data_IF_703025743695
#
_entry.id   IF_703025743695
#
_cell.length_a   1.000
_cell.length_b   1.000
_cell.length_c   1.000
_cell.angle_alpha   90.00
_cell.angle_beta   90.00
_cell.angle_gamma   90.00
#
_symmetry.space_group_name_H-M   'P 1'
#
loop_
_entity.id
_entity.type
_entity.pdbx_description
1 polymer ?
#
# COMPACT_ATOMS: atom_id res chain seq x y z
N UNK A 1 -2.91 -35.95 -6.99
CA UNK A 1 -3.62 -35.83 -6.31
C UNK A 1 -4.62 -34.52 -6.14
N UNK A 2 -5.86 -35.22 -5.73
CA UNK A 2 -7.23 -33.94 -6.10
C UNK A 2 -7.44 -33.89 -4.54
N UNK A 3 -7.37 -32.18 -4.82
CA UNK A 3 -7.40 -31.21 -3.54
C UNK A 3 -8.95 -31.06 -3.23
N UNK A 4 -9.91 -31.57 -2.59
CA UNK A 4 -11.13 -31.70 -1.98
C UNK A 4 -11.07 -31.51 -0.61
N UNK A 5 -11.78 -30.51 -0.26
CA UNK A 5 -12.12 -29.95 1.11
C UNK A 5 -13.60 -30.60 1.06
N UNK A 6 -14.37 -30.97 1.72
CA UNK A 6 -15.58 -31.34 2.85
C UNK A 6 -16.04 -30.99 3.62
N UNK A 7 -17.09 -29.62 3.35
CA UNK A 7 -17.86 -29.39 4.12
C UNK A 7 -19.06 -30.00 4.09
N UNK A 8 -19.33 -31.07 5.67
CA UNK A 8 -19.81 -31.49 5.77
C UNK A 8 -21.21 -31.24 7.43
N UNK A 9 -22.69 -31.31 6.20
CA UNK A 9 -23.69 -30.74 7.67
C UNK A 9 -24.65 -31.50 7.52
N UNK A 10 -25.02 -32.19 8.82
CA UNK A 10 -26.29 -33.37 8.53
C UNK A 10 -25.72 -34.27 7.79
N UNK A 11 -25.14 -34.46 7.73
CA UNK A 11 -24.66 -36.23 7.17
C UNK A 11 -24.28 -35.96 5.94
N UNK A 12 -24.47 -35.01 5.34
CA UNK A 12 -23.94 -34.82 3.56
C UNK A 12 -22.90 -34.03 3.54
N UNK A 13 -21.94 -34.34 3.10
CA UNK A 13 -20.60 -33.56 2.41
C UNK A 13 -21.03 -33.29 1.38
N UNK A 14 -20.20 -31.54 1.01
CA UNK A 14 -20.38 -31.03 -0.10
C UNK A 14 -18.81 -31.54 -0.11
N UNK A 15 -18.57 -31.67 -1.40
CA UNK A 15 -16.85 -31.62 -1.92
C UNK A 15 -16.57 -30.58 -2.99
N UNK A 16 -16.13 -29.48 -2.08
CA UNK A 16 -15.90 -28.51 -3.14
C UNK A 16 -13.92 -29.00 -4.38
N UNK A 17 -14.46 -29.10 -4.59
CA UNK A 17 -13.20 -29.40 -5.71
C UNK A 17 -12.27 -28.16 -5.73
N UNK A 18 -10.95 -28.63 -5.69
CA UNK A 18 -9.49 -27.86 -5.93
C UNK A 18 -9.58 -26.71 -4.48
N UNK A 19 -9.74 -27.36 -3.07
CA UNK A 19 -9.71 -26.51 -2.26
C UNK A 19 -8.15 -26.62 -1.70
N UNK A 20 -7.56 -25.70 -1.35
CA UNK A 20 -6.12 -25.64 -1.10
C UNK A 20 -6.07 -24.48 0.23
N UNK A 21 -4.75 -24.24 0.31
CA UNK A 21 -4.07 -23.46 1.67
C UNK A 21 -3.32 -22.66 0.99
N UNK A 22 -3.11 -21.14 1.36
CA UNK A 22 -1.79 -20.65 1.37
C UNK A 22 -1.62 -20.37 2.93
N UNK A 23 -0.18 -20.69 2.70
CA UNK A 23 -0.05 -19.74 3.88
C UNK A 23 0.91 -18.63 3.62
N UNK A 24 1.21 -17.57 3.96
CA UNK A 24 1.72 -16.07 4.40
C UNK A 24 2.72 -15.68 5.17
N UNK A 25 4.21 -15.57 5.24
CA UNK A 25 4.67 -15.18 6.18
C UNK A 25 4.66 -13.59 5.58
N UNK A 26 4.48 -12.72 6.46
CA UNK A 26 4.68 -11.27 6.04
C UNK A 26 5.32 -10.37 7.05
N UNK A 27 5.74 -9.26 6.54
CA UNK A 27 5.93 -8.09 7.05
C UNK A 27 5.54 -7.03 6.79
N UNK A 28 5.05 -5.97 7.36
CA UNK A 28 4.82 -4.98 7.63
C UNK A 28 6.21 -3.72 7.42
N UNK A 29 6.28 -2.76 6.93
CA UNK A 29 7.19 -2.19 7.15
C UNK A 29 7.48 -0.64 8.20
N UNK A 30 7.66 -0.76 9.13
CA UNK A 30 8.04 0.15 10.04
C UNK A 30 7.29 -0.18 11.30
N UNK A 31 6.29 -0.95 11.31
CA UNK A 31 6.08 -0.96 12.94
C UNK A 31 7.10 -2.06 13.50
N UNK A 32 7.10 -0.82 14.92
CA UNK A 32 7.73 -1.21 15.65
C UNK A 32 7.27 -1.62 17.36
N UNK A 33 5.88 -1.90 17.41
CA UNK A 33 5.38 -2.46 18.51
C UNK A 33 4.29 -3.62 17.60
N UNK A 34 4.10 -4.27 18.97
CA UNK A 34 2.70 -5.17 18.82
C UNK A 34 0.96 -4.41 18.74
N UNK A 35 0.30 -5.31 17.00
CA UNK A 35 -0.09 -4.54 16.90
C UNK A 35 -1.42 -5.32 16.30
N UNK A 36 -2.65 -5.27 16.32
CA UNK A 36 -3.64 -6.26 15.37
C UNK A 36 -3.78 -5.40 14.43
N UNK A 37 -4.07 -5.46 13.01
CA UNK A 37 -4.10 -4.64 12.02
C UNK A 37 -5.33 -5.51 10.88
N UNK A 38 -6.39 -5.30 10.33
CA UNK A 38 -6.83 -5.83 9.06
C UNK A 38 -5.90 -5.80 7.91
N UNK A 39 -5.98 -6.90 6.78
CA UNK A 39 -5.80 -7.14 5.71
C UNK A 39 -6.23 -7.19 4.70
N UNK A 40 -6.39 -6.86 3.60
CA UNK A 40 -7.02 -7.32 2.29
C UNK A 40 -6.44 -8.42 1.32
N UNK A 41 -6.78 -9.30 1.23
CA UNK A 41 -5.90 -10.39 0.68
C UNK A 41 -7.18 -10.32 -0.84
N UNK A 42 -6.48 -10.44 -1.83
CA UNK A 42 -7.68 -10.72 -3.70
C UNK A 42 -6.45 -12.32 -3.98
N UNK A 43 -7.46 -12.85 -3.83
CA UNK A 43 -6.65 -14.42 -4.56
C UNK A 43 -7.54 -14.52 -6.30
N UNK A 44 -6.80 -14.67 -6.94
CA UNK A 44 -7.34 -14.63 -8.58
C UNK A 44 -6.48 -16.13 -9.71
N UNK A 45 -7.39 -16.09 -10.54
CA UNK A 45 -6.98 -17.02 -11.18
C UNK A 45 -6.79 -16.30 -12.67
N UNK A 46 -7.22 -14.82 -12.68
CA UNK A 46 -6.78 -14.24 -14.10
C UNK A 46 -8.00 -14.27 -15.05
N UNK A 47 -8.77 -13.97 -14.79
CA UNK A 47 -10.10 -14.47 -15.92
C UNK A 47 -11.28 -15.42 -15.44
N UNK A 48 -11.22 -15.81 -14.01
CA UNK A 48 -12.19 -16.28 -13.14
C UNK A 48 -12.18 -15.71 -12.19
N UNK A 49 -13.10 -16.37 -11.03
CA UNK A 49 -13.56 -15.73 -9.60
C UNK A 49 -12.22 -15.22 -9.04
N UNK A 50 -12.77 -14.10 -8.26
CA UNK A 50 -11.93 -13.35 -7.36
C UNK A 50 -12.84 -13.75 -6.36
N UNK A 51 -11.94 -13.94 -5.50
CA UNK A 51 -11.96 -14.65 -3.55
C UNK A 51 -11.23 -13.32 -2.87
N UNK A 52 -11.74 -12.51 -1.84
CA UNK A 52 -11.30 -11.16 -1.43
C UNK A 52 -12.14 -11.52 -0.19
N UNK A 53 -10.68 -10.95 0.93
CA UNK A 53 -11.04 -11.62 2.51
C UNK A 53 -10.48 -10.54 2.82
N UNK A 54 -11.20 -10.12 4.14
CA UNK A 54 -10.66 -9.30 4.94
C UNK A 54 -9.81 -10.05 6.41
N UNK A 55 -9.05 -10.28 6.42
CA UNK A 55 -8.44 -11.04 7.76
C UNK A 55 -7.47 -10.20 8.61
N UNK A 56 -7.53 -10.58 10.28
CA UNK A 56 -6.79 -9.98 10.96
C UNK A 56 -5.22 -10.02 10.86
N UNK A 57 -4.11 -9.63 10.83
CA UNK A 57 -2.87 -9.58 10.96
C UNK A 57 -2.62 -9.04 12.48
N UNK A 58 -1.91 -10.51 13.32
CA UNK A 58 -1.04 -10.23 14.55
C UNK A 58 0.15 -9.99 14.45
N UNK A 59 0.57 -8.80 13.99
CA UNK A 59 1.99 -8.28 13.92
C UNK A 59 2.74 -8.23 15.55
N UNK A 60 4.16 -9.21 15.22
CA UNK A 60 4.50 -8.55 16.68
C UNK A 60 5.69 -7.04 16.49
N UNK A 61 6.38 -6.67 17.10
CA UNK A 61 7.11 -5.76 17.31
C UNK A 61 8.29 -5.43 16.13
N UNK A 62 8.26 -6.26 15.56
CA UNK A 62 9.00 -6.08 13.67
C UNK A 62 8.00 -6.14 12.60
N UNK A 63 6.72 -6.11 13.00
CA UNK A 63 5.43 -6.20 12.11
C UNK A 63 5.56 -7.19 11.04
N UNK A 64 6.01 -8.32 12.23
CA UNK A 64 5.55 -10.02 11.31
C UNK A 64 4.66 -10.59 11.84
N UNK A 65 3.79 -11.39 11.06
CA UNK A 65 2.95 -11.67 11.57
C UNK A 65 3.17 -13.61 10.26
N UNK A 66 2.51 -14.56 10.46
CA UNK A 66 2.27 -16.00 9.45
C UNK A 66 1.04 -16.24 9.39
N UNK A 67 -0.37 -16.39 8.80
CA UNK A 67 -1.26 -16.67 8.53
C UNK A 67 -1.82 -17.81 7.24
N UNK A 68 -2.26 -18.19 7.64
CA UNK A 68 -3.11 -19.27 6.75
C UNK A 68 -4.63 -19.27 6.09
N UNK A 69 -4.86 -19.28 4.97
CA UNK A 69 -5.77 -18.54 4.10
C UNK A 69 -6.57 -20.35 3.70
N UNK A 70 -7.51 -20.68 3.82
CA UNK A 70 -8.07 -22.02 3.93
C UNK A 70 -8.67 -22.04 2.67
N UNK A 71 -9.26 -22.94 2.01
CA UNK A 71 -10.33 -23.13 1.47
C UNK A 71 -10.13 -22.21 0.03
N UNK A 72 -9.07 -22.18 -0.58
CA UNK A 72 -8.55 -21.46 -1.74
C UNK A 72 -8.55 -21.93 -2.66
N UNK A 73 -9.18 -21.66 -4.50
CA UNK A 73 -8.92 -22.19 -5.19
C UNK A 73 -7.61 -22.78 -5.81
N UNK A 74 -6.82 -24.02 -6.00
CA UNK A 74 -5.80 -24.26 -5.97
C UNK A 74 -5.58 -23.83 -7.81
N UNK A 75 -6.51 -23.61 -8.60
CA UNK A 75 -6.00 -22.67 -9.48
C UNK A 75 -5.93 -21.30 -9.47
N UNK A 76 -5.98 -20.90 -8.22
CA UNK A 76 -5.44 -19.25 -8.43
C UNK A 76 -4.07 -18.99 -8.78
N UNK A 77 -3.93 -18.65 -9.45
CA UNK A 77 -2.58 -18.09 -9.92
C UNK A 77 -1.98 -16.60 -9.01
N UNK A 78 -2.84 -16.01 -8.72
CA UNK A 78 -2.05 -14.67 -8.15
C UNK A 78 -2.47 -14.72 -6.25
N UNK A 79 -1.92 -13.60 -5.87
CA UNK A 79 -2.42 -13.51 -4.34
C UNK A 79 -1.93 -11.86 -4.03
N UNK A 80 -2.95 -10.68 -4.07
CA UNK A 80 -2.87 -9.40 -3.70
C UNK A 80 -2.93 -9.24 -2.13
N UNK A 81 -2.08 -8.61 -1.61
CA UNK A 81 -2.45 -8.30 -0.26
C UNK A 81 -2.23 -6.83 -0.09
N UNK A 82 -2.73 -5.90 1.19
CA UNK A 82 -2.80 -4.97 1.44
C UNK A 82 -3.44 -4.60 2.41
N UNK A 83 -2.35 -3.59 3.57
CA UNK A 83 -2.93 -3.45 4.91
C UNK A 83 -3.24 -2.23 4.84
N UNK A 84 -4.00 -1.22 5.46
CA UNK A 84 -4.49 -0.07 5.66
C UNK A 84 -3.20 1.43 5.39
N UNK A 85 -2.23 0.77 5.78
CA UNK A 85 -1.48 1.85 5.98
C UNK A 85 -0.08 1.25 4.42
N UNK A 86 0.02 0.52 3.85
CA UNK A 86 0.50 0.03 2.91
C UNK A 86 -0.07 0.17 1.30
N UNK A 87 1.07 0.49 0.81
CA UNK A 87 1.17 0.00 -1.36
C UNK A 87 0.49 -1.73 -1.13
N UNK A 88 -0.40 -2.16 -1.95
CA UNK A 88 -0.31 -3.26 -2.81
C UNK A 88 0.60 -4.04 -2.83
N UNK A 89 0.79 -5.50 -2.43
CA UNK A 89 1.85 -6.39 -3.04
C UNK A 89 0.91 -7.66 -3.62
N UNK A 90 1.41 -7.47 -5.05
CA UNK A 90 1.41 -8.82 -5.89
C UNK A 90 2.09 -9.95 -6.20
N UNK A 91 1.63 -11.36 -5.88
CA UNK A 91 2.93 -12.39 -5.20
C UNK A 91 2.17 -13.58 -6.12
N UNK A 92 2.95 -14.14 -7.50
CA UNK A 92 2.64 -15.45 -8.02
C UNK A 92 2.25 -16.44 -7.16
N UNK A 93 1.35 -17.21 -7.64
CA UNK A 93 0.86 -18.77 -6.47
C UNK A 93 1.38 -20.02 -7.06
N UNK A 94 1.75 -20.49 -6.47
CA UNK A 94 2.53 -21.96 -6.75
C UNK A 94 2.30 -23.02 -6.13
N UNK A 95 0.80 -23.95 -6.09
CA UNK A 95 0.29 -24.81 -5.35
C UNK A 95 1.06 -26.22 -5.55
N UNK A 96 1.81 -26.69 -4.35
CA UNK A 96 2.80 -28.11 -4.89
C UNK A 96 1.80 -28.79 -3.31
N UNK A 97 1.11 -30.28 -4.08
CA UNK A 97 -0.03 -30.73 -3.24
C UNK A 97 -0.58 -29.90 -2.17
N UNK A 98 -2.10 -28.99 -2.80
CA UNK A 98 -2.91 -28.64 -2.10
C UNK A 98 -2.28 -27.28 -1.26
N UNK A 99 -0.93 -27.10 -1.33
CA UNK A 99 -0.83 -26.20 -0.60
C UNK A 99 0.42 -24.71 -1.35
N UNK A 100 0.44 -23.69 -0.98
CA UNK A 100 1.46 -22.47 -1.61
C UNK A 100 1.82 -22.06 -0.32
N UNK A 101 3.14 -21.73 -0.21
CA UNK A 101 3.57 -20.63 0.34
C UNK A 101 4.24 -19.19 -0.28
N UNK A 102 4.11 -18.53 0.40
CA UNK A 102 4.31 -16.99 -0.12
C UNK A 102 4.78 -16.01 1.01
N UNK A 103 6.04 -15.81 0.93
CA UNK A 103 6.91 -14.91 1.65
C UNK A 103 6.52 -13.78 1.18
N UNK A 104 6.68 -12.67 2.39
CA UNK A 104 6.23 -11.61 1.88
C UNK A 104 7.23 -10.63 2.57
N UNK A 105 8.55 -11.08 3.37
CA UNK A 105 9.14 -10.40 4.14
C UNK A 105 10.59 -9.85 3.44
N UNK A 106 11.35 -9.30 4.14
CA UNK A 106 12.74 -8.43 4.11
C UNK A 106 12.64 -7.43 2.75
N UNK A 107 12.92 -8.44 1.61
CA UNK A 107 13.22 -7.46 -0.10
C UNK A 107 11.46 -7.89 -0.25
N UNK A 108 10.16 -8.31 -0.04
CA UNK A 108 9.01 -8.68 -0.64
C UNK A 108 8.07 -8.24 0.52
N UNK A 109 8.14 -7.46 1.66
CA UNK A 109 7.27 -7.23 2.43
C UNK A 109 6.57 -5.57 1.89
N UNK A 110 5.21 -5.91 2.86
CA UNK A 110 4.64 -4.28 2.62
C UNK A 110 5.18 -3.43 3.08
N UNK A 111 5.13 -2.24 1.98
CA UNK A 111 6.07 -0.71 2.30
C UNK A 111 4.62 0.04 2.72
N UNK A 112 5.12 0.61 3.71
CA UNK A 112 4.38 1.47 4.02
C UNK A 112 4.43 2.66 3.69
N UNK A 113 2.94 3.28 3.77
CA UNK A 113 2.37 4.96 3.62
C UNK A 113 1.55 5.42 2.52
N UNK A 114 0.58 4.43 2.03
CA UNK A 114 -0.32 4.80 1.08
C UNK A 114 -1.85 4.63 2.51
N UNK A 115 -1.82 6.28 2.89
CA UNK A 115 -2.59 5.68 3.97
C UNK A 115 -4.24 6.23 3.77
N UNK A 116 -4.93 5.79 4.23
CA UNK A 116 -6.36 6.07 4.43
C UNK A 116 -7.27 6.78 5.28
N UNK A 117 -8.12 7.61 4.91
CA UNK A 117 -9.19 8.66 6.07
C UNK A 117 -10.39 7.72 5.71
N UNK A 118 -12.03 8.35 5.50
CA UNK A 118 -13.20 7.71 5.71
C UNK A 118 -13.22 8.55 4.00
N UNK A 119 -12.78 9.53 3.84
CA UNK A 119 -12.92 10.40 2.73
C UNK A 119 -12.04 9.96 1.36
N UNK A 120 -10.39 9.61 1.95
CA UNK A 120 -9.69 9.76 1.23
C UNK A 120 -9.16 8.30 1.23
N UNK A 121 -9.60 7.63 0.18
CA UNK A 121 -9.03 6.14 -0.23
C UNK A 121 -7.68 5.77 0.10
N UNK A 122 -7.08 4.68 0.15
CA UNK A 122 -6.33 4.16 -0.38
C UNK A 122 -5.81 4.24 -2.03
N UNK A 123 -4.89 5.24 -2.71
CA UNK A 123 -4.72 5.55 -4.09
C UNK A 123 -3.39 4.47 -4.30
N UNK A 124 -2.97 3.85 -3.74
CA UNK A 124 -1.51 2.80 -3.88
C UNK A 124 -0.71 3.44 -4.61
N UNK A 125 -0.40 4.52 -3.64
CA UNK A 125 0.83 5.37 -4.25
C UNK A 125 0.82 6.44 -2.72
N UNK A 126 2.28 6.21 -2.82
CA UNK A 126 2.82 6.93 -1.39
C UNK A 126 3.00 8.52 -2.09
N UNK A 127 2.07 9.64 -1.81
CA UNK A 127 2.10 11.17 -2.07
C UNK A 127 2.26 12.09 -1.03
N UNK A 128 2.07 13.79 -1.42
CA UNK A 128 1.42 14.43 -0.75
C UNK A 128 0.10 14.36 0.11
N UNK A 129 -0.51 13.54 -0.42
CA UNK A 129 -1.56 13.09 0.32
C UNK A 129 -1.55 12.27 1.54
N UNK A 130 -0.67 11.38 1.16
CA UNK A 130 -0.12 10.65 2.52
C UNK A 130 -0.07 11.05 3.70
N UNK A 131 1.01 12.07 3.03
CA UNK A 131 1.79 13.30 4.45
C UNK A 131 0.82 14.34 4.80
N UNK A 132 -0.20 14.86 4.07
CA UNK A 132 -1.24 15.59 4.60
C UNK A 132 -2.05 14.98 5.87
N UNK A 133 -2.19 14.10 5.68
CA UNK A 133 -2.81 12.73 6.75
C UNK A 133 -2.56 13.02 7.98
N UNK A 134 -0.95 11.99 7.76
CA UNK A 134 0.26 12.13 8.90
C UNK A 134 0.17 13.88 9.57
N UNK A 135 0.48 14.53 9.15
CA UNK A 135 0.74 15.95 9.34
C UNK A 135 -0.29 16.69 9.89
N UNK A 136 -1.05 16.18 9.57
CA UNK A 136 -2.62 16.79 9.83
C UNK A 136 -2.93 16.38 11.62
N UNK A 137 -2.35 15.30 11.78
CA UNK A 137 -2.71 14.50 13.06
C UNK A 137 -1.85 14.08 13.97
N UNK A 138 -0.76 14.93 13.39
CA UNK A 138 0.65 15.00 14.21
C UNK A 138 0.32 15.12 15.96
N UNK A 139 1.13 14.61 16.30
CA UNK A 139 1.25 14.72 17.96
C UNK A 139 -0.51 14.14 18.88
N UNK A 140 -1.29 13.90 17.49
CA UNK A 140 -2.60 13.27 18.42
C UNK A 140 -2.42 11.28 18.90
N UNK A 141 -2.95 10.84 19.75
CA UNK A 141 -3.21 9.91 20.20
C UNK A 141 -3.81 9.06 18.74
N UNK A 142 -3.82 8.03 18.42
CA UNK A 142 -4.60 7.02 16.84
C UNK A 142 -5.88 6.44 18.07
N UNK A 143 -6.75 6.74 17.41
CA UNK A 143 -8.01 6.12 18.05
C UNK A 143 -7.55 4.34 17.77
N UNK A 144 -7.53 3.62 18.80
CA UNK A 144 -7.03 2.01 18.78
C UNK A 144 -8.49 1.28 18.16
N UNK A 145 -9.29 1.62 17.98
CA UNK A 145 -10.52 1.37 17.18
C UNK A 145 -10.77 1.65 15.48
N UNK A 146 -10.29 2.42 15.26
CA UNK A 146 -9.75 3.28 13.91
C UNK A 146 -8.35 2.71 12.83
N UNK A 147 -9.04 1.51 11.68
CA UNK A 147 -8.17 1.69 10.94
C UNK A 147 -7.78 2.35 10.15
N UNK A 148 -7.83 3.80 9.93
CA UNK A 148 -7.81 4.79 9.31
C UNK A 148 -7.12 6.25 9.68
N UNK A 149 -5.57 5.58 9.78
CA UNK A 149 -4.83 6.67 10.37
C UNK A 149 -3.46 6.30 9.73
N UNK A 150 -2.79 7.49 10.36
CA UNK A 150 -0.97 7.49 9.98
C UNK A 150 -0.80 6.89 10.88
N UNK A 151 -0.74 6.21 12.11
CA UNK A 151 0.37 5.40 12.88
C UNK A 151 1.08 3.95 12.13
N UNK A 152 1.55 4.10 11.37
CA UNK A 152 2.31 2.91 10.80
C UNK A 152 3.04 2.38 11.62
N UNK A 153 3.93 3.04 12.64
CA UNK A 153 4.43 2.49 13.89
C UNK A 153 4.35 1.94 15.27
N UNK A 154 2.75 1.94 14.95
CA UNK A 154 2.16 1.14 15.78
C UNK A 154 2.01 1.78 17.22
N UNK A 155 2.62 2.57 17.60
CA UNK A 155 3.08 3.16 18.87
C UNK A 155 1.80 3.67 19.26
N UNK A 156 0.67 4.23 18.86
CA UNK A 156 -0.69 5.25 19.58
C UNK A 156 -0.31 6.41 19.18
N UNK A 157 0.59 6.73 18.68
CA UNK A 157 0.53 8.07 18.45
C UNK A 157 0.92 8.40 16.77
N UNK A 158 0.47 9.43 16.24
CA UNK A 158 1.03 10.15 15.02
C UNK A 158 2.14 10.89 15.27
N UNK A 159 3.20 10.52 15.40
CA UNK A 159 4.32 10.78 15.51
C UNK A 159 5.30 11.19 14.15
N UNK A 160 6.74 11.29 14.36
CA UNK A 160 7.70 11.63 13.19
C UNK A 160 8.29 10.28 13.40
N UNK A 161 8.06 9.34 13.75
CA UNK A 161 8.56 8.47 13.72
C UNK A 161 7.62 7.08 12.60
N UNK A 162 6.58 7.83 12.32
CA UNK A 162 5.83 7.71 10.93
C UNK A 162 5.94 8.23 9.90
N UNK A 163 6.40 9.26 10.15
CA UNK A 163 7.41 10.22 8.45
C UNK A 163 8.72 9.58 8.69
N UNK A 164 9.52 9.22 9.31
CA UNK A 164 10.63 8.71 9.29
C UNK A 164 10.47 7.44 8.46
N UNK A 165 9.10 6.68 8.92
CA UNK A 165 9.17 5.64 7.59
C UNK A 165 8.42 5.37 6.21
N UNK A 166 7.74 6.60 5.93
CA UNK A 166 7.16 6.60 4.64
C UNK A 166 7.98 7.26 3.85
N UNK A 167 9.07 8.09 4.31
CA UNK A 167 9.72 9.73 3.50
C UNK A 167 10.63 8.14 2.50
N UNK A 168 11.57 7.31 2.46
CA UNK A 168 11.99 6.48 1.73
C UNK A 168 11.40 6.32 0.50
N UNK A 169 10.04 6.18 0.67
CA UNK A 169 8.95 5.43 -0.19
C UNK A 169 8.25 6.54 -0.62
N UNK A 170 8.50 7.83 -0.65
CA UNK A 170 7.73 8.73 -1.60
C UNK A 170 7.60 8.60 -2.89
N UNK A 171 6.31 8.77 -3.49
CA UNK A 171 6.07 8.31 -5.10
C UNK A 171 6.96 7.04 -5.41
N UNK A 172 6.67 5.96 -4.64
CA UNK A 172 6.03 4.52 -4.67
C UNK A 172 5.29 4.45 -4.79
N UNK A 173 4.57 3.43 -5.91
CA UNK A 173 3.59 2.77 -6.11
C UNK A 173 3.48 1.01 -6.28
N UNK A 174 2.23 0.87 -5.85
CA UNK A 174 2.24 -0.52 -5.07
C UNK A 174 1.74 -1.17 -6.60
N UNK A 175 1.58 -2.72 -6.55
CA UNK A 175 1.49 -3.75 -7.78
C UNK A 175 -0.51 -3.37 -8.26
N UNK A 176 -0.91 -2.84 -9.26
CA UNK A 176 -1.88 -2.96 -9.94
C UNK A 176 -3.29 -3.87 -9.30
N UNK A 177 -4.36 -2.98 -8.82
CA UNK A 177 -5.47 -3.51 -8.40
C UNK A 177 -6.00 -4.82 -9.04
N UNK A 178 -6.23 -4.89 -10.15
CA UNK A 178 -6.59 -5.52 -11.64
C UNK A 178 -5.86 -7.17 -11.59
N UNK A 179 -4.55 -7.23 -10.30
CA UNK A 179 -3.97 -8.35 -10.22
C UNK A 179 -3.69 -9.42 -11.12
N UNK A 180 -3.66 -9.33 -12.62
CA UNK A 180 -3.43 -10.30 -13.86
C UNK A 180 -2.40 -9.18 -14.62
N UNK A 181 -1.41 -9.94 -14.63
CA UNK A 181 -0.39 -9.31 -15.85
C UNK A 181 -0.73 -9.12 -17.07
N UNK A 182 -1.03 -8.34 -18.17
CA UNK A 182 -1.46 -8.10 -19.04
C UNK A 182 -0.83 -9.48 -20.03
N UNK A 183 -1.54 -9.86 -20.53
CA UNK A 183 -1.25 -11.05 -21.64
C UNK A 183 -0.26 -10.10 -22.51
N UNK A 184 1.23 -10.83 -22.74
CA UNK A 184 2.17 -9.73 -23.87
C UNK A 184 1.65 -10.66 -25.61
N UNK A 185 0.78 -9.71 -26.13
CA UNK A 185 0.21 -9.80 -27.18
C UNK A 185 2.04 -9.48 -28.20
N UNK A 186 2.67 -10.10 -28.90
CA UNK A 186 3.60 -9.95 -29.76
C UNK A 186 2.75 -11.24 -31.03
N UNK A 187 2.63 -10.45 -32.31
CA UNK A 187 2.17 -11.43 -33.32
C UNK A 187 0.77 -11.85 -33.24
N UNK A 188 -0.54 -10.83 -32.34
CA UNK A 188 -1.32 -11.54 -32.45
C UNK A 188 -1.72 -13.02 -32.05
N UNK A 189 -0.98 -13.59 -31.52
CA UNK A 189 -0.72 -14.73 -30.83
C UNK A 189 -0.49 -14.27 -29.38
N UNK A 190 -1.39 -14.92 -28.40
CA UNK A 190 -1.33 -14.66 -27.03
C UNK A 190 -0.22 -15.66 -26.64
N UNK A 191 0.83 -15.73 -26.76
CA UNK A 191 1.96 -16.36 -26.18
C UNK A 191 2.41 -17.19 -24.74
N UNK A 192 2.21 -16.05 -24.00
CA UNK A 192 2.58 -15.72 -22.57
C UNK A 192 1.35 -14.68 -21.97
N UNK A 193 1.54 -15.23 -20.76
CA UNK A 193 1.33 -13.75 -19.63
C UNK A 193 2.56 -13.32 -19.43
N UNK A 194 3.29 -12.24 -19.15
CA UNK A 194 4.00 -11.05 -18.65
C UNK A 194 4.20 -10.65 -17.54
N UNK A 195 4.74 -11.18 -16.23
CA UNK A 195 4.87 -10.29 -15.41
C UNK A 195 4.62 -8.60 -15.28
N UNK A 196 5.92 -8.71 -15.99
CA UNK A 196 6.40 -7.29 -16.00
C UNK A 196 5.17 -6.28 -16.98
N UNK A 197 4.50 -6.43 -17.81
CA UNK A 197 3.59 -6.08 -18.74
C UNK A 197 2.00 -5.74 -17.81
N UNK A 198 2.38 -4.80 -17.00
CA UNK A 198 1.07 -4.40 -16.52
C UNK A 198 0.25 -2.93 -17.82
N UNK A 199 -0.68 -3.48 -18.10
CA UNK A 199 -1.63 -2.62 -18.75
C UNK A 199 -1.10 -1.14 -18.32
N UNK A 200 -0.67 -0.14 -18.86
CA UNK A 200 -0.08 0.95 -18.81
C UNK A 200 -1.35 2.42 -18.66
N UNK A 201 -2.34 1.67 -18.19
CA UNK A 201 -3.70 2.67 -18.48
C UNK A 201 -3.86 3.39 -17.27
N UNK A 202 -3.75 3.19 -15.88
CA UNK A 202 -3.98 3.74 -14.37
C UNK A 202 -2.77 3.56 -13.74
N UNK A 203 -1.29 3.67 -13.84
CA UNK A 203 -0.24 4.31 -13.04
C UNK A 203 -1.17 4.99 -12.32
N UNK A 204 -1.03 5.28 -11.25
CA UNK A 204 -1.91 6.56 -10.32
C UNK A 204 -0.37 7.72 -10.38
N UNK A 205 -0.67 8.90 -11.25
CA UNK A 205 0.42 10.12 -11.11
C UNK A 205 0.43 10.18 -9.70
N UNK A 206 1.98 10.47 -9.36
CA UNK A 206 1.98 11.29 -8.33
C UNK A 206 1.65 12.65 -7.94
N UNK A 207 0.73 12.69 -6.97
CA UNK A 207 0.48 14.70 -6.44
C UNK A 207 1.70 15.01 -5.92
N UNK A 208 2.00 16.25 -6.28
CA UNK A 208 3.58 16.82 -5.94
C UNK A 208 2.91 18.10 -5.37
N UNK A 209 1.61 18.41 -5.31
CA UNK A 209 0.38 19.43 -4.76
C UNK A 209 -1.22 19.14 -4.69
N UNK A 210 -1.61 19.16 -3.21
CA UNK A 210 -2.77 19.72 -3.22
C UNK A 210 -3.37 20.56 -2.33
N UNK A 211 -4.42 20.93 -3.00
CA UNK A 211 -5.26 21.90 -2.28
C UNK A 211 -5.43 21.88 -0.80
N UNK A 212 -5.51 22.54 0.29
CA UNK A 212 -6.01 22.37 2.12
C UNK A 212 -7.65 22.19 1.71
N UNK A 213 -8.22 22.89 0.67
CA UNK A 213 -9.73 22.67 0.31
C UNK A 213 -10.06 21.14 -0.41
N UNK A 214 -9.27 20.62 -0.64
CA UNK A 214 -9.46 19.27 -1.91
C UNK A 214 -9.05 18.18 -0.80
N UNK A 215 -8.12 17.92 0.11
CA UNK A 215 -8.15 17.57 1.12
C UNK A 215 -9.54 17.08 1.85
N UNK A 216 -9.84 17.76 2.18
CA UNK A 216 -11.71 17.76 2.50
C UNK A 216 -11.54 17.48 3.97
N UNK A 217 -10.73 16.65 5.15
CA UNK A 217 -10.64 16.24 6.41
C UNK A 217 -10.72 17.58 7.36
N UNK A 218 -11.21 17.34 8.52
CA UNK A 218 -10.34 18.15 9.37
C UNK A 218 -9.50 18.05 9.69
N UNK A 219 -8.68 18.95 10.38
CA UNK A 219 -7.30 19.11 10.38
C UNK A 219 -6.75 19.49 8.97
N UNK A 220 -6.70 19.01 8.22
CA UNK A 220 -5.69 19.19 6.71
C UNK A 220 -5.29 20.64 6.52
N UNK A 221 -5.81 21.67 7.17
CA UNK A 221 -4.85 22.92 6.95
C UNK A 221 -3.52 23.05 7.70
N UNK A 222 -3.04 21.98 9.16
CA UNK A 222 -2.23 21.48 9.82
C UNK A 222 -0.85 20.96 8.96
N UNK A 223 -1.06 20.23 7.81
CA UNK A 223 -0.41 20.19 6.94
C UNK A 223 0.44 20.76 6.00
N UNK A 224 -0.50 22.02 5.86
CA UNK A 224 0.18 23.50 5.06
C UNK A 224 0.72 24.35 5.92
N UNK A 225 2.09 23.83 5.88
CA UNK A 225 2.99 24.70 7.32
C UNK A 225 3.76 25.89 6.74
N UNK A 226 3.68 26.03 5.32
CA UNK A 226 4.28 27.15 4.59
C UNK A 226 2.92 28.25 4.28
N UNK A 227 1.30 27.96 4.54
CA UNK A 227 0.59 28.55 5.01
C UNK A 227 0.09 29.32 3.24
N UNK A 228 0.46 28.89 2.40
CA UNK A 228 0.34 28.98 1.23
C UNK A 228 -0.87 28.57 -0.02
N UNK A 229 -1.81 27.65 1.05
CA UNK A 229 -3.24 27.21 0.56
C UNK A 229 -3.01 25.45 0.29
N UNK A 230 -1.82 25.58 -0.18
CA UNK A 230 -1.73 24.01 -0.52
C UNK A 230 -0.79 23.06 0.46
N UNK A 231 -0.93 22.12 0.31
CA UNK A 231 0.32 20.86 0.85
C UNK A 231 0.95 20.46 -1.12
N UNK A 232 2.49 21.01 -0.40
CA UNK A 232 3.29 20.69 -1.58
C UNK A 232 4.82 20.17 -0.63
N UNK A 233 5.86 19.75 -1.38
CA UNK A 233 7.47 19.65 -1.27
C UNK A 233 7.68 19.93 -0.26
N UNK A 234 7.31 21.44 -0.40
CA UNK A 234 7.80 22.87 0.40
C UNK A 234 7.34 22.60 1.99
N UNK A 235 6.23 21.88 2.37
CA UNK A 235 5.62 21.72 3.15
C UNK A 235 6.12 20.59 3.78
N UNK A 236 6.73 19.31 3.26
CA UNK A 236 7.41 18.17 3.87
C UNK A 236 8.73 18.66 4.30
N UNK A 237 9.76 19.98 3.20
CA UNK A 237 10.99 20.62 4.03
C UNK A 237 10.70 21.33 5.21
N UNK A 238 9.53 21.73 5.15
CA UNK A 238 9.47 22.41 6.63
C UNK A 238 8.90 21.81 7.70
N UNK A 239 8.15 20.46 7.37
CA UNK A 239 8.20 19.48 8.62
C UNK A 239 9.18 18.92 9.15
N UNK A 240 9.98 18.50 8.52
CA UNK A 240 11.42 17.82 8.49
C UNK A 240 12.23 18.83 9.33
N UNK A 241 12.38 19.77 8.46
CA UNK A 241 13.04 20.94 9.60
C UNK A 241 12.32 21.78 10.99
N UNK A 242 11.18 21.70 11.00
CA UNK A 242 10.18 22.08 12.44
C UNK A 242 10.92 21.06 14.03
N UNK A 243 11.13 19.39 13.21
CA UNK A 243 11.27 18.28 13.74
C UNK A 243 12.37 17.58 14.05
N UNK A 244 13.55 18.56 13.62
CA UNK A 244 14.42 18.42 13.28
C UNK A 244 15.43 17.09 12.60
N UNK A 245 14.21 16.76 11.38
CA UNK A 245 14.32 15.47 10.90
C UNK A 245 15.47 15.63 9.58
N UNK A 246 16.01 14.39 9.65
CA UNK A 246 16.84 14.24 8.74
C UNK A 246 16.09 13.79 7.15
N UNK A 247 15.87 14.30 5.99
CA UNK A 247 14.91 14.13 4.85
C UNK A 247 16.25 12.62 4.25
N UNK A 248 15.49 12.17 3.33
CA UNK A 248 15.81 10.65 2.82
C UNK A 248 16.78 11.17 1.49
N UNK A 249 17.56 11.37 1.21
CA UNK A 249 18.48 11.70 -0.08
C UNK A 249 17.89 11.78 -1.52
N UNK A 250 16.78 10.49 -1.49
CA UNK A 250 16.28 10.78 -2.60
C UNK A 250 14.97 11.53 -2.53
N UNK A 251 14.41 11.60 -1.70
CA UNK A 251 13.07 12.73 -1.38
C UNK A 251 13.66 14.23 -1.47
N UNK A 252 14.97 14.61 -0.73
CA UNK A 252 15.78 15.71 -0.97
C UNK A 252 16.30 16.38 -2.19
N UNK A 253 16.74 15.02 -3.42
CA UNK A 253 16.72 15.23 -4.98
C UNK A 253 15.61 15.82 -5.58
N UNK A 254 14.68 15.00 -4.94
CA UNK A 254 13.31 15.45 -5.63
C UNK A 254 12.39 16.72 -5.15
N UNK A 255 12.45 17.21 -3.66
CA UNK A 255 12.80 18.63 -3.44
C UNK A 255 13.43 20.18 -4.14
N UNK A 256 14.49 19.04 -4.40
CA UNK A 256 15.25 20.31 -5.12
C UNK A 256 15.17 20.39 -6.66
N UNK A 257 14.38 19.28 -7.14
CA UNK A 257 13.90 19.21 -8.47
C UNK A 257 12.96 20.18 -8.92
N UNK A 258 12.10 19.75 -8.14
CA UNK A 258 10.82 20.59 -8.22
C UNK A 258 10.89 22.25 -7.78
N UNK A 259 12.06 22.27 -6.98
CA UNK A 259 12.19 23.97 -6.98
C UNK A 259 12.73 24.46 -8.11
N UNK A 260 13.89 23.44 -8.99
CA UNK A 260 14.80 24.26 -9.97
C UNK A 260 13.29 24.47 -10.91
N UNK A 261 12.45 23.53 -10.96
CA UNK A 261 11.18 23.57 -12.34
C UNK A 261 10.20 24.56 -12.17
N UNK A 262 10.25 25.21 -10.84
CA UNK A 262 8.83 26.13 -10.63
C UNK A 262 9.70 27.39 -10.93
N UNK A 263 11.40 27.86 -10.59
CA UNK A 263 12.21 28.40 -10.77
C UNK A 263 12.19 29.22 -12.34
N UNK A 264 12.32 27.95 -12.82
CA UNK A 264 12.51 28.04 -14.91
C UNK A 264 11.53 28.83 -15.56
N UNK A 265 10.24 28.00 -14.95
CA UNK A 265 8.95 28.79 -14.97
C UNK A 265 8.51 29.87 -15.05
N UNK A 266 8.93 30.72 -13.54
CA UNK A 266 8.89 32.11 -13.20
C UNK A 266 10.00 33.31 -14.29
N UNK A 267 11.01 32.54 -14.59
CA UNK A 267 12.04 32.98 -15.13
C UNK A 267 11.15 33.04 -16.80
N UNK A 268 11.19 32.02 -17.32
CA UNK A 268 10.91 31.77 -18.34
C UNK A 268 9.76 32.88 -19.09
N UNK A 269 8.70 32.94 -18.15
CA UNK A 269 7.49 34.24 -18.26
C UNK A 269 8.00 35.52 -18.12
N UNK A 270 8.85 35.68 -17.94
CA UNK A 270 9.84 36.83 -17.88
C UNK A 270 10.21 37.35 -19.28
N UNK A 271 10.41 36.70 -20.05
CA UNK A 271 11.46 36.53 -21.25
C UNK A 271 10.52 36.50 -22.28
N UNK A 272 9.04 36.96 -22.42
CA UNK A 272 8.09 36.63 -23.32
C UNK A 272 6.99 37.95 -23.60
#
# INVERSE_FOLDING_TARGET
>A
MACTNAVCSGGVCVFGGHAGQITVDLEVEGVANPVTRNATFIITTCGGNVDTRVVPLTMDGFGQDTLTLSNVDVNAEWLAVREGHTLRKLVPLTFTNCEATVDLTITSELIAGDFQTPIIPQDNLVDITDFSILAARLNQPVDPTSEMEGDVSADGMHGTDDFATIQPNFFAVGDPVDGCPAPVSRDWTIDRLDPGAVRPWQIPQPRWRVSVEELGFDGAWRADLTGDGFVDLADVEAFARMYGLRLDARLQELIERERSVRTEKAYGRFRR
#
